data_IF_581248672094
#
_entry.id   IF_581248672094
#
_cell.length_a   1.000
_cell.length_b   1.000
_cell.length_c   1.000
_cell.angle_alpha   90.00
_cell.angle_beta   90.00
_cell.angle_gamma   90.00
#
_symmetry.space_group_name_H-M   'P 1'
#
loop_
_entity.id
_entity.type
_entity.pdbx_description
1 polymer ?
#
# COMPACT_ATOMS: atom_id res chain seq x y z
N UNK A 1 5.60 -8.10 30.40
CA UNK A 1 4.05 -8.61 30.38
C UNK A 1 3.12 -7.66 31.00
N UNK A 2 2.01 -7.29 29.97
CA UNK A 2 0.98 -6.48 30.89
C UNK A 2 0.29 -7.27 32.16
N UNK A 3 -0.08 -6.49 32.84
CA UNK A 3 -0.50 -7.06 34.77
C UNK A 3 -1.89 -7.32 34.45
N UNK A 4 -2.47 -6.11 34.14
CA UNK A 4 -4.23 -6.52 33.50
C UNK A 4 -4.71 -7.42 32.74
N UNK A 5 -5.58 -8.13 32.95
CA UNK A 5 -6.17 -8.80 32.10
C UNK A 5 -6.31 -8.47 30.92
N UNK A 6 -7.33 -7.35 30.84
CA UNK A 6 -7.88 -5.91 29.53
C UNK A 6 -6.61 -5.76 28.94
N UNK A 7 -5.13 -5.23 29.64
CA UNK A 7 -4.14 -4.94 28.69
C UNK A 7 -2.99 -6.47 27.94
N UNK A 8 -3.29 -7.50 28.51
CA UNK A 8 -3.51 -8.80 27.73
C UNK A 8 -4.31 -9.37 26.61
N UNK A 9 -5.61 -9.09 26.45
CA UNK A 9 -6.45 -9.16 25.84
C UNK A 9 -6.13 -8.14 24.86
N UNK A 10 -5.47 -6.53 25.04
CA UNK A 10 -5.33 -6.11 24.02
C UNK A 10 -4.09 -6.23 23.16
N UNK A 11 -2.91 -6.63 23.74
CA UNK A 11 -1.94 -7.17 23.44
C UNK A 11 -1.77 -8.12 21.91
N UNK A 12 -2.37 -9.40 22.34
CA UNK A 12 -3.12 -10.33 21.86
C UNK A 12 -4.27 -9.85 20.51
N UNK A 13 -4.85 -9.06 20.90
CA UNK A 13 -5.38 -8.29 19.50
C UNK A 13 -4.97 -7.71 18.34
N UNK A 14 -3.96 -6.30 19.17
CA UNK A 14 -2.69 -5.25 18.67
C UNK A 14 -1.97 -6.60 17.65
N UNK A 15 -1.21 -7.36 18.19
CA UNK A 15 -0.77 -9.08 17.44
C UNK A 15 -1.02 -8.70 15.88
N UNK A 16 -2.51 -9.86 16.03
CA UNK A 16 -3.11 -10.06 15.07
C UNK A 16 -3.91 -8.82 13.88
N UNK A 17 -4.07 -7.62 14.85
CA UNK A 17 -3.84 -6.46 13.85
C UNK A 17 -2.28 -5.73 12.77
N UNK A 18 -1.12 -5.97 13.51
CA UNK A 18 -0.04 -6.01 13.44
C UNK A 18 -0.01 -6.78 12.59
N UNK A 19 0.01 -7.82 12.29
CA UNK A 19 0.62 -9.23 11.09
C UNK A 19 -0.33 -8.66 9.83
N UNK A 20 -2.08 -8.35 9.82
CA UNK A 20 -2.87 -7.98 8.92
C UNK A 20 -2.45 -6.91 8.34
N UNK A 21 -2.03 -5.68 8.89
CA UNK A 21 -1.34 -4.58 8.89
C UNK A 21 0.15 -4.59 7.70
N UNK A 22 0.67 -5.17 8.50
CA UNK A 22 2.10 -5.59 8.03
C UNK A 22 1.74 -6.01 6.23
N UNK A 23 1.37 -7.23 6.18
CA UNK A 23 1.13 -8.04 5.16
C UNK A 23 0.38 -7.36 4.01
N UNK A 24 -0.29 -6.61 4.27
CA UNK A 24 -1.48 -5.39 2.95
C UNK A 24 -0.53 -4.15 2.57
N UNK A 25 0.46 -3.89 3.63
CA UNK A 25 1.51 -2.36 3.70
C UNK A 25 2.31 -2.75 2.76
N UNK A 26 2.99 -4.46 2.92
CA UNK A 26 4.03 -5.05 1.88
C UNK A 26 3.20 -5.16 0.38
N UNK A 27 2.60 -5.43 0.50
CA UNK A 27 1.85 -5.74 -0.71
C UNK A 27 1.68 -3.99 -1.34
N UNK A 28 1.32 -3.27 -0.99
CA UNK A 28 1.29 -1.35 -1.42
C UNK A 28 2.48 -1.63 -1.71
N UNK A 29 3.75 -2.05 -0.81
CA UNK A 29 4.85 -1.33 -1.21
C UNK A 29 5.60 -2.07 -2.52
N UNK A 30 5.41 -3.07 -2.77
CA UNK A 30 5.62 -3.97 -3.73
C UNK A 30 5.15 -3.71 -5.27
N UNK A 31 3.97 -3.62 -5.08
CA UNK A 31 3.38 -2.75 -6.37
C UNK A 31 3.67 -2.04 -6.91
N UNK A 32 4.08 -0.83 -5.94
CA UNK A 32 4.57 0.45 -6.35
C UNK A 32 5.43 0.38 -6.59
N UNK A 33 6.63 -0.32 -6.41
CA UNK A 33 7.75 -1.10 -6.31
C UNK A 33 8.02 -1.65 -8.18
N UNK A 34 7.27 -2.30 -8.40
CA UNK A 34 7.19 -3.39 -9.61
C UNK A 34 6.48 -2.06 -11.24
N UNK A 35 5.65 -1.25 -10.26
CA UNK A 35 5.45 -0.16 -11.59
C UNK A 35 6.71 0.75 -11.53
N UNK A 36 7.20 1.37 -10.54
CA UNK A 36 8.69 2.16 -10.82
C UNK A 36 9.95 1.45 -11.55
N UNK A 37 9.47 0.58 -11.35
CA UNK A 37 10.81 -0.57 -11.78
C UNK A 37 10.71 -1.25 -13.23
N UNK A 38 9.59 -0.94 -14.12
CA UNK A 38 9.15 -1.23 -15.06
C UNK A 38 9.97 -1.11 -16.11
N UNK A 39 10.48 -1.91 -17.10
CA UNK A 39 11.63 -1.09 -17.86
C UNK A 39 10.91 -0.72 -19.31
N UNK A 40 9.62 -0.51 -19.66
CA UNK A 40 8.95 0.17 -20.68
C UNK A 40 7.75 1.00 -20.02
N UNK A 41 7.76 2.12 -20.92
CA UNK A 41 6.55 2.87 -20.70
C UNK A 41 5.25 2.48 -21.35
N UNK A 42 4.89 1.43 -21.81
CA UNK A 42 3.67 0.51 -22.01
C UNK A 42 3.36 -0.48 -21.07
N UNK A 43 4.62 -1.29 -20.38
CA UNK A 43 4.70 -1.67 -19.49
C UNK A 43 4.04 -1.20 -18.21
N UNK A 44 4.34 0.06 -17.68
CA UNK A 44 4.26 1.00 -16.85
C UNK A 44 2.63 1.33 -16.93
N UNK A 45 2.50 1.58 -18.51
CA UNK A 45 0.72 2.34 -18.43
C UNK A 45 0.30 0.95 -17.80
N UNK A 46 0.05 -0.21 -18.63
CA UNK A 46 -0.52 -1.68 -18.21
C UNK A 46 -0.30 -1.90 -16.98
N UNK A 47 0.43 -1.70 -15.64
CA UNK A 47 0.92 -1.68 -14.49
C UNK A 47 -0.03 -0.74 -13.86
N UNK A 48 -0.64 0.65 -14.55
CA UNK A 48 -1.26 1.28 -13.48
C UNK A 48 -2.09 1.43 -12.89
N UNK A 49 -3.16 0.74 -13.97
CA UNK A 49 -4.91 0.66 -13.21
C UNK A 49 -4.59 -0.26 -11.82
N UNK A 50 -4.22 -1.51 -12.24
CA UNK A 50 -3.99 -2.35 -11.02
C UNK A 50 -3.21 -1.90 -10.28
N UNK A 51 -2.50 -1.08 -10.32
CA UNK A 51 -2.22 -0.27 -8.69
C UNK A 51 -2.27 0.66 -8.41
N UNK A 52 -3.21 1.26 -9.00
CA UNK A 52 -4.39 2.38 -8.33
C UNK A 52 -5.22 1.42 -7.69
N UNK A 53 -6.07 0.39 -8.28
CA UNK A 53 -6.84 -0.33 -7.11
C UNK A 53 -6.37 -0.69 -5.94
N UNK A 54 -5.05 -1.29 -6.04
CA UNK A 54 -4.48 -1.86 -4.30
C UNK A 54 -4.55 -0.96 -3.33
N UNK A 55 -3.92 0.51 -4.42
CA UNK A 55 -3.78 1.59 -3.30
C UNK A 55 -5.34 2.16 -2.68
N UNK A 56 -6.41 2.19 -3.50
CA UNK A 56 -7.10 2.36 -2.91
C UNK A 56 -8.41 1.28 -2.02
N UNK A 57 -8.08 -0.17 -2.36
CA UNK A 57 -8.21 -1.40 -1.81
C UNK A 57 -7.60 -1.29 0.00
N UNK A 58 -6.51 -0.73 -0.35
CA UNK A 58 -5.84 -0.39 1.08
C UNK A 58 -6.23 0.50 1.83
N UNK A 59 -7.08 2.20 1.24
CA UNK A 59 -7.58 2.64 2.13
C UNK A 59 -9.29 2.10 2.54
N UNK A 60 -9.64 1.55 1.83
CA UNK A 60 -10.89 0.97 2.67
C UNK A 60 -10.86 -0.19 3.69
N UNK A 61 -9.32 -0.95 3.54
CA UNK A 61 -8.82 -1.47 4.72
C UNK A 61 -8.24 -0.92 5.87
N UNK A 62 -7.99 0.34 5.77
CA UNK A 62 -8.00 1.51 6.58
C UNK A 62 -5.88 1.21 7.33
N UNK A 63 -6.18 0.65 6.49
CA UNK A 63 -4.51 0.42 6.59
C UNK A 63 -3.01 2.21 6.21
N UNK A 64 -4.23 2.54 5.33
CA UNK A 64 -3.30 3.87 4.87
C UNK A 64 -4.47 4.88 4.95
N UNK A 65 -4.17 6.10 5.31
CA UNK A 65 -5.14 7.72 5.18
C UNK A 65 -5.32 7.49 3.64
N UNK A 66 -6.30 8.04 3.56
CA UNK A 66 -6.89 8.87 1.81
C UNK A 66 -5.94 9.34 1.24
N UNK A 67 -5.56 10.87 1.96
CA UNK A 67 -4.41 11.76 1.66
C UNK A 67 -2.83 10.98 1.55
N UNK A 68 -2.74 9.74 2.30
CA UNK A 68 -1.53 9.59 1.84
C UNK A 68 -2.08 8.37 0.47
N UNK A 69 -3.07 7.50 0.31
CA UNK A 69 -3.64 7.32 -0.93
C UNK A 69 -3.33 8.20 -2.17
N UNK A 70 -3.96 9.66 -1.83
CA UNK A 70 -3.86 10.56 -3.22
C UNK A 70 -2.41 11.20 -3.45
N UNK A 71 -1.14 11.09 -2.68
CA UNK A 71 -0.17 11.12 -2.49
C UNK A 71 0.57 10.28 -3.92
N UNK A 72 0.14 9.24 -3.30
CA UNK A 72 1.03 7.62 -3.76
C UNK A 72 0.60 7.84 -5.16
N UNK A 73 -1.17 8.24 -6.00
CA UNK A 73 -1.69 8.13 -7.22
C UNK A 73 -0.98 9.00 -7.83
N UNK A 74 -0.67 10.37 -7.57
CA UNK A 74 -0.26 11.42 -7.98
C UNK A 74 1.09 11.32 -8.41
N UNK A 75 2.49 10.56 -7.25
CA UNK A 75 3.80 10.18 -7.60
C UNK A 75 3.37 9.21 -8.82
N UNK A 76 2.57 8.11 -8.60
CA UNK A 76 2.63 7.24 -9.92
C UNK A 76 2.48 7.61 -11.35
N UNK A 77 1.52 8.17 -10.86
CA UNK A 77 0.79 9.05 -12.73
C UNK A 77 1.78 10.24 -13.28
N UNK A 78 2.69 10.68 -12.43
CA UNK A 78 4.08 11.72 -12.78
C UNK A 78 4.82 10.89 -13.29
N UNK A 79 5.16 9.89 -12.66
CA UNK A 79 6.75 8.99 -13.06
C UNK A 79 6.56 7.81 -14.46
N UNK A 80 5.01 7.15 -14.57
CA UNK A 80 4.56 6.99 -15.94
C UNK A 80 4.30 8.14 -16.60
N UNK A 81 3.96 9.28 -16.96
CA UNK A 81 4.04 10.30 -17.03
C UNK A 81 5.57 10.85 -17.89
N UNK A 82 6.64 11.09 -16.80
CA UNK A 82 7.81 11.25 -17.14
C UNK A 82 8.76 10.31 -17.98
N UNK A 83 8.21 9.03 -17.82
CA UNK A 83 9.04 7.95 -18.81
C UNK A 83 8.68 8.50 -20.22
N UNK A 84 9.64 8.71 -20.78
CA UNK A 84 9.83 9.37 -22.12
C UNK A 84 9.05 7.86 -23.23
N UNK A 85 8.78 7.89 -24.59
CA UNK A 85 8.06 7.18 -25.04
C UNK A 85 9.25 5.92 -25.31
#
# INVERSE_FOLDING_TARGET
>A
MPKLASSKKRLRQNEKARLRNKSVRTLLRSTIKKLTSAPSKAEAEALLGPTQSVIDKTVKKGVIHANAAARYKSKITRHVAALEA
#
